data_IF_899996803491
#
_entry.id   IF_899996803491
#
_cell.length_a   1.000
_cell.length_b   1.000
_cell.length_c   1.000
_cell.angle_alpha   90.00
_cell.angle_beta   90.00
_cell.angle_gamma   90.00
#
_symmetry.space_group_name_H-M   'P 1'
#
loop_
_entity.id
_entity.type
_entity.pdbx_description
1 polymer ?
#
# COMPACT_ATOMS: atom_id res chain seq x y z
N UNK A 1 22.39 2.25 -5.61
CA UNK A 1 20.93 4.11 -5.30
C UNK A 1 19.79 2.67 -4.85
N UNK A 2 19.44 1.49 -4.81
CA UNK A 2 18.13 1.35 -4.15
C UNK A 2 17.64 1.71 -2.83
N UNK A 3 19.00 1.98 -2.05
CA UNK A 3 18.28 1.97 -0.59
C UNK A 3 17.67 3.61 -0.41
N UNK A 4 17.32 4.43 -1.09
CA UNK A 4 16.75 5.62 -0.61
C UNK A 4 15.48 5.62 -1.11
N UNK A 5 15.31 4.85 -2.40
CA UNK A 5 13.76 4.79 -2.55
C UNK A 5 13.01 3.89 -1.73
N UNK A 6 13.43 2.34 -0.97
CA UNK A 6 12.98 1.82 -0.04
C UNK A 6 12.98 2.40 1.21
N UNK A 7 14.17 3.37 1.58
CA UNK A 7 13.23 4.05 2.55
C UNK A 7 12.42 5.02 2.22
N UNK A 8 12.04 5.71 1.53
CA UNK A 8 11.33 6.58 1.22
C UNK A 8 9.62 5.93 0.87
N UNK A 9 9.35 5.33 0.49
CA UNK A 9 8.83 4.17 0.11
C UNK A 9 7.79 3.62 2.18
N UNK A 10 9.00 3.20 2.80
CA UNK A 10 8.93 2.76 4.30
C UNK A 10 8.23 3.89 4.99
N UNK A 11 8.89 5.06 4.80
CA UNK A 11 8.79 6.41 5.41
C UNK A 11 6.44 6.62 5.18
N UNK A 12 6.86 6.36 3.60
CA UNK A 12 5.20 6.61 3.60
C UNK A 12 4.50 5.70 3.62
N UNK A 13 4.97 4.70 3.60
CA UNK A 13 3.75 3.64 4.22
C UNK A 13 3.54 3.82 5.93
N UNK A 14 4.32 4.12 6.71
CA UNK A 14 4.32 4.66 8.02
C UNK A 14 3.33 5.85 8.44
N UNK A 15 3.46 7.13 7.63
CA UNK A 15 3.21 7.91 7.33
C UNK A 15 1.59 8.00 7.24
N UNK A 16 1.16 7.07 6.08
CA UNK A 16 -0.41 6.79 5.75
C UNK A 16 -0.88 6.07 6.83
N UNK A 17 -0.17 4.69 7.03
CA UNK A 17 -1.00 4.14 8.45
C UNK A 17 -0.89 4.72 9.51
N UNK A 18 -0.21 6.04 9.83
CA UNK A 18 -0.42 7.16 11.08
C UNK A 18 -1.94 8.03 10.89
N UNK A 19 -1.90 8.07 9.41
CA UNK A 19 -3.35 9.16 9.04
C UNK A 19 -4.73 8.04 8.87
N UNK A 20 -4.67 6.89 8.29
CA UNK A 20 -5.67 5.92 8.52
C UNK A 20 -5.85 4.77 9.52
N UNK A 21 -6.36 5.61 10.60
CA UNK A 21 -6.68 4.07 11.62
C UNK A 21 -7.38 2.78 11.04
N UNK A 22 -8.16 2.80 9.98
CA UNK A 22 -8.89 1.98 9.47
C UNK A 22 -7.86 0.80 8.56
N UNK A 23 -6.44 1.04 8.75
CA UNK A 23 -5.68 0.04 8.08
C UNK A 23 -5.07 -0.83 9.05
N UNK A 24 -5.15 -1.90 9.29
CA UNK A 24 -4.89 -2.79 9.94
C UNK A 24 -3.19 -3.09 9.41
N UNK A 25 -3.02 -3.28 8.42
CA UNK A 25 -1.45 -3.48 7.96
C UNK A 25 -0.93 -3.07 6.51
N UNK A 26 0.30 -2.76 6.25
CA UNK A 26 0.83 -2.17 4.43
C UNK A 26 1.57 -3.53 4.26
N UNK A 27 1.57 -3.81 3.31
CA UNK A 27 2.42 -4.90 2.06
C UNK A 27 3.28 -4.31 1.02
N UNK A 28 4.29 -3.98 0.67
CA UNK A 28 5.57 -3.73 -0.22
C UNK A 28 5.77 -4.63 -0.98
N UNK A 29 5.95 -4.76 -2.10
CA UNK A 29 6.38 -5.66 -2.89
C UNK A 29 7.42 -4.81 -4.17
N UNK A 30 8.69 -4.80 -4.01
CA UNK A 30 9.68 -4.49 -5.15
C UNK A 30 11.01 -4.69 -5.00
N UNK A 31 11.56 -4.95 -6.09
CA UNK A 31 12.90 -5.27 -6.30
C UNK A 31 13.97 -3.69 -6.39
N UNK A 32 13.28 -2.46 -5.99
CA UNK A 32 13.57 -0.96 -6.48
C UNK A 32 15.45 -0.69 -7.33
N UNK A 33 14.74 -1.57 -7.85
CA UNK A 33 15.78 -1.52 -9.54
C UNK A 33 15.11 -0.54 -10.43
N UNK A 34 14.46 -0.35 -10.52
CA UNK A 34 13.79 1.20 -10.86
C UNK A 34 12.62 1.40 -10.17
N UNK A 35 12.34 3.20 -10.27
CA UNK A 35 11.12 3.20 -9.43
C UNK A 35 9.81 2.77 -9.65
N UNK A 36 9.38 2.55 -10.75
CA UNK A 36 8.43 1.17 -11.62
C UNK A 36 8.07 0.29 -10.59
N UNK A 37 9.07 -0.41 -10.34
CA UNK A 37 9.29 -1.75 -10.01
C UNK A 37 8.73 -2.14 -8.69
N UNK A 38 7.86 -1.19 -7.95
CA UNK A 38 7.43 -1.31 -6.69
C UNK A 38 5.72 -1.59 -6.94
N UNK A 39 5.27 -2.13 -5.86
CA UNK A 39 3.92 -1.17 -5.68
C UNK A 39 3.22 -1.90 -4.46
N UNK A 40 2.34 -1.14 -3.71
CA UNK A 40 2.54 -1.44 -2.20
C UNK A 40 0.72 -1.89 -2.28
N UNK A 41 0.23 -2.52 -1.08
CA UNK A 41 -0.71 -2.55 -0.31
C UNK A 41 -1.45 -1.95 0.62
N UNK A 42 -2.21 -1.67 0.52
CA UNK A 42 -2.79 -1.04 1.84
C UNK A 42 -4.01 -2.60 2.35
N UNK A 43 -4.02 -3.04 3.85
CA UNK A 43 -4.72 -4.05 4.09
C UNK A 43 -5.99 -3.63 5.17
N UNK A 44 -6.95 -4.06 5.18
CA UNK A 44 -8.00 -4.19 5.72
C UNK A 44 -8.09 -5.05 6.75
N UNK A 45 -8.71 -4.74 7.82
CA UNK A 45 -8.80 -6.63 8.84
C UNK A 45 -9.60 -7.31 8.20
N UNK A 46 -11.01 -6.73 7.64
CA UNK A 46 -11.48 -7.64 6.98
C UNK A 46 -12.17 -7.54 5.71
N UNK A 47 -13.11 -8.29 5.16
CA UNK A 47 -13.55 -7.77 4.08
C UNK A 47 -14.55 -7.03 3.98
N UNK A 48 -15.45 -6.65 5.10
CA UNK A 48 -16.48 -5.86 5.34
C UNK A 48 -15.82 -4.37 5.76
N UNK A 49 -14.42 -4.20 6.47
CA UNK A 49 -14.09 -3.20 6.61
C UNK A 49 -13.71 -2.32 4.86
N UNK A 50 -12.93 -3.29 4.35
CA UNK A 50 -12.42 -2.60 2.68
C UNK A 50 -13.95 -2.57 1.85
N UNK A 51 -14.86 -3.26 2.02
CA UNK A 51 -16.08 -2.95 1.21
C UNK A 51 -16.69 -1.53 1.88
N UNK A 52 -16.47 -1.22 2.98
CA UNK A 52 -17.14 0.06 3.30
C UNK A 52 -15.88 1.33 3.09
N UNK A 53 -14.46 1.30 2.90
CA UNK A 53 -14.15 1.67 2.66
C UNK A 53 -14.07 2.51 1.25
N UNK A 54 -14.58 1.50 0.31
CA UNK A 54 -14.68 1.69 -1.40
C UNK A 54 -15.67 2.31 -1.10
N UNK A 55 -17.10 2.23 -0.71
CA UNK A 55 -18.28 3.04 -0.80
C UNK A 55 -18.38 4.58 0.00
N UNK A 56 -17.11 4.46 1.03
CA UNK A 56 -17.28 5.89 1.16
C UNK A 56 -16.17 6.78 0.37
N UNK A 57 -15.49 6.07 -0.37
CA UNK A 57 -14.26 6.75 -0.47
C UNK A 57 -13.24 6.82 -0.61
N UNK A 58 -13.06 5.79 0.71
CA UNK A 58 -11.90 6.08 1.66
C UNK A 58 -9.85 5.70 1.11
N UNK A 59 -10.68 4.24 -0.34
CA UNK A 59 -9.73 4.32 -0.94
C UNK A 59 -9.10 4.87 -1.76
N UNK A 60 -9.81 5.94 -2.17
CA UNK A 60 -9.41 7.50 -3.18
C UNK A 60 -8.17 8.47 -2.26
N UNK A 61 -8.74 8.37 -0.64
CA UNK A 61 -8.55 9.44 0.16
C UNK A 61 -6.47 8.99 0.49
N UNK A 62 -6.64 7.42 0.64
CA UNK A 62 -5.50 6.85 0.98
C UNK A 62 -4.35 7.18 -0.19
N UNK A 63 -5.60 6.49 -1.75
CA UNK A 63 -4.70 6.67 -2.15
C UNK A 63 -3.82 8.15 -3.09
N UNK A 64 -4.63 9.24 -2.85
CA UNK A 64 -4.10 10.57 -2.96
C UNK A 64 -2.85 10.93 -1.78
N UNK A 65 -3.11 10.91 -0.40
CA UNK A 65 -2.53 10.72 0.38
C UNK A 65 -1.28 10.15 0.14
N UNK A 66 -0.87 8.90 -0.03
CA UNK A 66 0.23 8.19 -0.58
C UNK A 66 1.17 8.80 -1.11
N UNK A 67 0.09 8.93 -2.78
CA UNK A 67 1.11 9.86 -4.25
C UNK A 67 1.39 10.89 -3.33
N UNK A 68 1.33 11.84 -2.65
CA UNK A 68 1.34 13.06 -2.45
C UNK A 68 2.49 13.27 -1.68
N UNK A 69 2.38 12.05 -0.25
CA UNK A 69 3.95 12.01 0.61
C UNK A 69 4.70 11.47 -0.33
N UNK A 70 4.76 10.58 -1.57
CA UNK A 70 5.64 10.23 -2.35
C UNK A 70 5.94 11.53 -2.93
N UNK A 71 5.28 12.25 -3.56
CA UNK A 71 5.80 13.80 -4.76
C UNK A 71 6.74 14.32 -3.45
N UNK A 72 6.06 14.57 -2.37
CA UNK A 72 6.81 15.82 -1.41
C UNK A 72 8.31 15.09 -0.70
N UNK A 73 8.49 13.87 -0.84
CA UNK A 73 9.93 12.95 -0.45
C UNK A 73 10.82 12.79 -1.88
N UNK A 74 9.84 13.06 -2.71
CA UNK A 74 10.87 13.53 -4.14
C UNK A 74 11.38 12.11 -4.58
N UNK A 75 10.05 10.94 -5.00
CA UNK A 75 10.14 10.13 -5.43
C UNK A 75 9.83 9.86 -6.96
N UNK A 76 10.51 9.41 -7.69
CA UNK A 76 10.43 9.22 -8.88
C UNK A 76 9.27 9.66 -9.61
N UNK A 77 8.45 10.83 -10.51
CA UNK A 77 7.07 10.52 -10.82
C UNK A 77 6.97 9.50 -11.63
N UNK A 78 7.46 8.57 -12.53
CA UNK A 78 7.16 7.82 -13.33
C UNK A 78 7.03 6.33 -12.54
N UNK A 79 7.43 6.37 -11.67
CA UNK A 79 6.97 5.29 -10.48
C UNK A 79 5.57 5.37 -9.38
N UNK A 80 5.11 6.68 -9.37
CA UNK A 80 4.23 6.86 -8.71
C UNK A 80 2.87 6.03 -9.34
N UNK A 81 2.21 5.12 -8.30
CA UNK A 81 0.76 5.27 -9.10
C UNK A 81 -0.06 4.41 -8.26
N UNK A 82 -1.21 3.98 -8.66
CA UNK A 82 -2.50 3.67 -7.86
C UNK A 82 -1.45 3.10 -6.48
N UNK A 83 -2.51 2.68 -5.13
CA UNK A 83 -2.32 1.75 -4.45
C UNK A 83 -3.16 0.58 -4.85
N UNK A 84 -2.91 -0.92 -4.26
CA UNK A 84 -3.80 -1.61 -4.36
C UNK A 84 -4.36 -1.81 -2.83
N UNK A 85 -4.95 -2.45 -2.70
CA UNK A 85 -6.23 -2.70 -1.30
C UNK A 85 -6.28 -4.24 -1.44
N UNK A 86 -6.84 -4.64 0.03
CA UNK A 86 -7.03 -6.23 -0.15
C UNK A 86 -7.69 -6.41 1.54
N UNK A 87 -8.12 -7.56 2.12
CA UNK A 87 -8.32 -7.74 3.44
C UNK A 87 -7.39 -9.03 3.71
N UNK A 88 -6.82 -8.71 5.25
CA UNK A 88 -6.30 -9.60 5.65
C UNK A 88 -6.77 -11.15 5.58
N UNK A 89 -8.10 -10.73 5.96
CA UNK A 89 -9.74 -11.92 5.99
C UNK A 89 -9.51 -13.25 4.74
N UNK A 90 -9.31 -11.83 3.55
CA UNK A 90 -9.49 -12.97 2.60
C UNK A 90 -8.07 -13.68 1.92
N UNK A 91 -7.34 -13.41 2.68
CA UNK A 91 -5.39 -13.60 2.49
C UNK A 91 -5.42 -14.98 3.11
N UNK A 92 -6.08 -14.91 4.44
CA UNK A 92 -6.18 -15.67 5.49
C UNK A 92 -6.98 -17.17 5.15
N UNK A 93 -7.63 -16.50 4.06
CA UNK A 93 -8.40 -17.90 4.25
C UNK A 93 -8.15 -18.55 2.32
N UNK A 94 -7.63 -17.85 1.47
CA UNK A 94 -7.18 -18.31 0.02
C UNK A 94 -5.75 -18.70 0.42
N UNK A 95 -5.01 -18.39 1.65
CA UNK A 95 -3.34 -18.51 0.78
C UNK A 95 -2.82 -18.67 2.54
N UNK A 96 -3.93 -18.51 3.64
CA UNK A 96 -3.49 -19.00 4.79
C UNK A 96 -2.43 -17.71 5.52
N UNK A 97 -2.95 -16.47 5.11
CA UNK A 97 -2.05 -15.25 5.72
C UNK A 97 -0.90 -15.16 4.81
N UNK A 98 -0.67 -16.16 3.64
CA UNK A 98 0.42 -15.52 2.86
C UNK A 98 0.79 -14.78 1.75
N UNK A 99 0.88 -13.07 2.08
CA UNK A 99 0.91 -12.13 1.05
C UNK A 99 1.74 -12.80 -0.02
N UNK A 100 2.79 -13.22 -0.30
CA UNK A 100 3.74 -13.98 -0.91
C UNK A 100 3.00 -14.53 -2.20
N UNK A 101 1.91 -15.32 -1.73
CA UNK A 101 1.44 -16.69 -2.53
C UNK A 101 0.10 -15.29 -2.97
N UNK A 102 -0.56 -14.94 -2.52
CA UNK A 102 -1.61 -13.95 -2.66
C UNK A 102 -1.89 -12.75 -3.91
N UNK A 103 -0.57 -12.49 -3.99
CA UNK A 103 -0.07 -11.60 -5.48
C UNK A 103 0.69 -12.20 -6.27
N UNK A 104 0.96 -13.27 -6.04
CA UNK A 104 1.09 -14.37 -7.26
C UNK A 104 0.39 -14.78 -8.25
#
# INVERSE_FOLDING_TARGET
MSKIWRNIVACTQEEVKATFRELYASVDFGAYIAPQDYFVSYIFKTEEELSKAKETGLLQKINDCHKKLLHEKEYPGEGIKDCTFASQEDCDKEWNGNWYHYYK
#
